data_IF_964140191643
#
_entry.id   IF_964140191643
#
_cell.length_a   1.000
_cell.length_b   1.000
_cell.length_c   1.000
_cell.angle_alpha   90.00
_cell.angle_beta   90.00
_cell.angle_gamma   90.00
#
_symmetry.space_group_name_H-M   'P 1'
#
loop_
_entity.id
_entity.type
_entity.pdbx_description
1 polymer ?
#
# COMPACT_ATOMS: atom_id res chain seq x y z
N UNK A 1 -4.40 -9.23 -27.02
CA UNK A 1 -3.75 -8.45 -26.12
C UNK A 1 -2.92 -8.97 -24.57
N UNK A 2 -2.11 -7.83 -24.90
CA UNK A 2 -1.33 -8.58 -23.83
C UNK A 2 -2.25 -8.90 -22.37
N UNK A 3 -1.39 -9.39 -21.38
CA UNK A 3 -1.48 -10.12 -20.57
C UNK A 3 -1.27 -8.87 -18.92
N UNK A 4 -2.22 -7.94 -18.36
CA UNK A 4 -1.82 -6.88 -17.98
C UNK A 4 -0.85 -7.65 -16.21
N UNK A 5 -0.26 -6.69 -16.11
CA UNK A 5 1.18 -6.82 -14.90
C UNK A 5 1.11 -5.93 -14.02
N UNK A 6 1.79 -6.34 -12.95
CA UNK A 6 1.26 -5.42 -12.20
C UNK A 6 2.17 -3.86 -12.38
N UNK A 7 3.41 -3.62 -12.87
CA UNK A 7 3.73 -2.50 -13.76
C UNK A 7 2.72 -1.34 -14.27
N UNK A 8 1.53 -2.27 -15.11
CA UNK A 8 0.64 -1.33 -15.96
C UNK A 8 -0.23 -0.75 -14.96
N UNK A 9 -0.28 -1.87 -13.99
CA UNK A 9 -1.34 -1.07 -12.51
C UNK A 9 0.15 0.04 -11.97
N UNK A 10 0.84 0.42 -11.44
CA UNK A 10 2.01 1.17 -11.13
C UNK A 10 1.79 1.92 -12.15
N UNK A 11 2.28 2.04 -13.32
CA UNK A 11 2.03 2.81 -14.54
C UNK A 11 1.04 4.16 -14.68
N UNK A 12 -0.12 2.91 -14.80
CA UNK A 12 -1.59 3.49 -14.61
C UNK A 12 -2.22 4.47 -13.79
N UNK A 13 -1.75 4.19 -12.57
CA UNK A 13 -2.16 4.81 -10.93
C UNK A 13 -1.23 6.08 -10.56
N UNK A 14 0.34 5.68 -11.39
CA UNK A 14 1.42 6.67 -11.01
C UNK A 14 1.87 6.80 -9.84
N UNK A 15 1.83 5.74 -8.81
CA UNK A 15 1.99 5.47 -7.80
C UNK A 15 3.64 5.66 -7.35
N UNK A 16 4.61 5.36 -8.14
CA UNK A 16 5.83 5.75 -8.52
C UNK A 16 5.90 7.64 -8.61
N UNK A 17 5.09 8.34 -8.91
CA UNK A 17 4.90 10.08 -9.25
C UNK A 17 4.52 10.27 -7.52
N UNK A 18 3.71 9.78 -7.05
CA UNK A 18 2.85 10.27 -5.64
C UNK A 18 3.26 9.69 -4.81
N UNK A 19 3.82 8.23 -4.58
CA UNK A 19 4.40 7.48 -3.79
C UNK A 19 5.25 7.74 -2.75
N UNK A 20 6.43 8.47 -3.35
CA UNK A 20 7.29 9.24 -2.53
C UNK A 20 8.29 8.33 -2.04
N UNK A 21 8.46 6.86 -2.32
CA UNK A 21 8.65 5.74 -1.99
C UNK A 21 8.11 5.16 -0.55
N UNK A 22 7.18 5.52 -0.34
CA UNK A 22 6.49 5.49 1.06
C UNK A 22 5.28 4.12 0.40
N UNK A 23 5.05 4.63 -0.83
CA UNK A 23 3.81 3.49 -1.46
C UNK A 23 4.14 3.12 -2.37
N UNK A 24 3.80 1.38 -2.90
CA UNK A 24 4.38 1.03 -3.73
C UNK A 24 3.26 -0.02 -4.33
N UNK A 25 3.91 -1.16 -4.84
CA UNK A 25 2.69 -2.24 -5.60
C UNK A 25 3.40 -3.70 -5.32
N UNK A 26 3.24 -4.54 -4.37
CA UNK A 26 4.32 -6.19 -4.31
C UNK A 26 3.57 -7.08 -4.98
N UNK A 27 4.33 -8.08 -4.81
CA UNK A 27 3.82 -9.30 -6.19
C UNK A 27 2.82 -9.78 -6.14
N UNK A 28 1.85 -9.54 -5.17
CA UNK A 28 0.30 -10.19 -5.10
C UNK A 28 -0.51 -8.84 -6.05
N UNK A 29 0.28 -7.86 -6.46
CA UNK A 29 -0.48 -6.80 -7.19
C UNK A 29 -1.52 -5.75 -5.88
N UNK A 30 -1.10 -6.15 -4.74
CA UNK A 30 -1.47 -4.80 -3.48
C UNK A 30 -0.80 -4.28 -3.17
N UNK A 31 -1.53 -2.57 -3.04
CA UNK A 31 -0.75 -1.61 -2.43
C UNK A 31 -0.23 -1.66 -0.86
N UNK A 32 1.30 -1.46 -0.70
CA UNK A 32 2.29 -1.49 0.50
C UNK A 32 2.30 -0.24 0.65
N UNK A 33 2.58 0.16 2.19
CA UNK A 33 3.34 1.41 2.63
C UNK A 33 4.27 0.79 3.56
N UNK A 34 5.23 1.28 3.00
CA UNK A 34 6.89 1.51 3.97
C UNK A 34 6.83 3.04 4.86
N UNK A 35 6.55 3.15 5.69
CA UNK A 35 7.02 3.80 6.46
C UNK A 35 7.63 5.02 7.06
N UNK A 36 8.71 4.11 7.01
CA UNK A 36 10.37 4.22 7.42
C UNK A 36 11.40 3.91 5.97
N UNK A 37 12.02 4.80 5.77
CA UNK A 37 12.95 4.04 4.80
C UNK A 37 14.06 3.02 5.36
N UNK A 38 14.17 1.42 4.55
CA UNK A 38 14.46 0.44 5.01
C UNK A 38 13.76 -0.46 6.11
N UNK A 39 12.40 0.65 6.56
CA UNK A 39 11.81 -0.25 7.14
C UNK A 39 11.05 -1.44 7.03
N UNK A 40 9.84 -1.69 7.28
CA UNK A 40 8.72 -3.24 7.54
C UNK A 40 7.86 -2.63 6.56
N UNK A 41 7.38 -3.03 5.45
CA UNK A 41 6.04 -2.81 4.49
C UNK A 41 5.23 -3.34 5.01
N UNK A 42 4.04 -2.90 4.38
CA UNK A 42 2.61 -3.52 5.28
C UNK A 42 1.08 -3.40 4.08
N UNK A 43 1.19 -4.62 4.18
CA UNK A 43 0.02 -4.88 3.12
C UNK A 43 -1.49 -4.68 3.14
N UNK A 44 -1.85 -3.09 2.02
CA UNK A 44 -2.68 -2.64 3.03
C UNK A 44 -4.14 -3.37 2.87
N UNK A 45 -4.15 -4.70 1.73
CA UNK A 45 -5.26 -4.89 1.90
C UNK A 45 -5.38 -6.16 2.71
N UNK A 46 -4.10 -6.95 2.77
CA UNK A 46 -4.25 -7.61 4.15
C UNK A 46 -4.66 -7.22 5.64
N UNK A 47 -3.53 -6.05 6.07
CA UNK A 47 -4.23 -5.43 6.83
C UNK A 47 -6.05 -4.92 6.93
N UNK A 48 -6.78 -4.75 6.12
CA UNK A 48 -7.91 -4.46 6.14
C UNK A 48 -8.86 -5.77 5.98
N UNK A 49 -8.13 -6.60 5.90
CA UNK A 49 -9.07 -7.67 6.27
C UNK A 49 -9.00 -8.31 7.31
N UNK A 50 -8.00 -8.21 8.01
CA UNK A 50 -7.74 -8.16 9.23
C UNK A 50 -7.89 -8.06 10.40
N UNK A 51 -8.41 -6.83 10.03
CA UNK A 51 -9.14 -5.55 10.78
C UNK A 51 -10.65 -5.59 10.73
N UNK A 52 -11.06 -5.99 9.99
CA UNK A 52 -12.83 -6.91 9.66
C UNK A 52 -12.84 -8.18 10.13
N UNK A 53 -11.40 -9.05 10.34
CA UNK A 53 -11.90 -10.01 11.74
C UNK A 53 -11.97 -9.69 13.01
N UNK A 54 -11.47 -8.09 12.96
CA UNK A 54 -11.07 -7.98 14.45
C UNK A 54 -12.42 -6.86 14.86
N UNK A 55 -13.55 -7.30 14.17
CA UNK A 55 -15.05 -6.39 13.68
C UNK A 55 -14.71 -4.72 13.70
N UNK A 56 -14.00 -4.53 13.34
CA UNK A 56 -13.30 -2.76 12.67
C UNK A 56 -13.74 -2.83 11.80
N UNK A 57 -15.13 -2.38 11.49
CA UNK A 57 -15.88 -2.00 9.53
C UNK A 57 -14.70 -0.39 8.92
N UNK A 58 -15.10 -0.95 7.49
CA UNK A 58 -15.00 0.53 6.57
C UNK A 58 -16.45 1.33 6.76
N UNK A 59 -15.86 2.12 6.76
CA UNK A 59 -14.74 3.47 6.60
C UNK A 59 -14.09 3.42 7.68
N UNK A 60 -12.28 3.51 7.27
CA UNK A 60 -11.88 3.76 8.73
C UNK A 60 -10.49 4.80 7.96
N UNK A 61 -9.56 5.18 8.96
CA UNK A 61 -8.32 6.26 8.37
C UNK A 61 -7.75 5.24 9.48
N UNK A 62 -6.67 4.62 8.33
CA UNK A 62 -5.27 4.34 8.38
C UNK A 62 -4.15 5.40 8.54
N UNK A 63 -3.16 5.43 10.31
CA UNK A 63 -2.49 6.12 10.33
C UNK A 63 -0.69 5.92 10.26
N UNK A 64 -0.03 6.64 9.95
CA UNK A 64 1.47 5.87 9.51
C UNK A 64 2.28 6.96 10.18
N UNK A 65 2.50 7.25 11.42
CA UNK A 65 3.25 8.80 12.00
C UNK A 65 4.66 8.66 11.73
N UNK A 66 4.97 7.44 11.36
CA UNK A 66 6.62 7.07 10.94
C UNK A 66 6.82 8.02 9.66
N UNK A 67 5.94 8.33 8.77
CA UNK A 67 6.03 9.23 7.39
C UNK A 67 6.22 10.46 7.84
N UNK A 68 5.53 11.19 9.34
CA UNK A 68 5.95 12.41 9.35
C UNK A 68 7.33 12.79 10.23
N UNK A 69 7.72 11.91 10.15
CA UNK A 69 9.05 11.47 11.71
C UNK A 69 10.19 11.57 10.85
N UNK A 70 9.92 11.57 8.87
CA UNK A 70 11.11 11.57 8.24
C UNK A 70 11.67 12.82 7.36
#
# INVERSE_FOLDING_TARGET
>A
MRKWRIDDSAELYNINGWGVNYFSINEKGNVVVTPRKDGVAVDLKELVDELQLRDVATPMLLRFPDILDS
#
